data_IF_565108559372
#
_entry.id   IF_565108559372
#
_cell.length_a   1.000
_cell.length_b   1.000
_cell.length_c   1.000
_cell.angle_alpha   90.00
_cell.angle_beta   90.00
_cell.angle_gamma   90.00
#
_symmetry.space_group_name_H-M   'P 1'
#
loop_
_entity.id
_entity.type
_entity.pdbx_description
1 polymer ?
#
# COMPACT_ATOMS: atom_id res chain seq x y z
N UNK A 1 -9.99 13.80 -4.62
CA UNK A 1 -8.54 12.81 -5.35
C UNK A 1 -8.26 11.42 -4.73
N UNK A 2 -7.80 10.65 -5.34
CA UNK A 2 -7.40 9.49 -4.39
C UNK A 2 -6.34 8.93 -5.78
N UNK A 3 -5.09 8.40 -5.06
CA UNK A 3 -4.23 7.25 -5.93
C UNK A 3 -4.29 6.03 -4.96
N UNK A 4 -4.29 5.24 -6.22
CA UNK A 4 -4.34 3.78 -6.03
C UNK A 4 -3.11 2.61 -6.08
N UNK A 5 -2.72 2.55 -4.98
CA UNK A 5 -1.37 1.90 -5.14
C UNK A 5 -1.60 0.50 -4.72
N UNK A 6 -1.13 -0.81 -5.22
CA UNK A 6 -0.87 -1.91 -4.56
C UNK A 6 -0.59 -2.10 -3.15
N UNK A 7 -1.29 -3.28 -2.98
CA UNK A 7 -0.96 -3.69 -1.48
C UNK A 7 0.38 -3.61 -1.03
N UNK A 8 1.29 -4.49 -1.47
CA UNK A 8 2.25 -4.70 -1.59
C UNK A 8 2.79 -3.99 -3.04
N UNK A 9 4.30 -3.45 -2.76
CA UNK A 9 5.22 -3.36 -4.40
C UNK A 9 6.32 -3.66 -3.77
N UNK A 10 7.09 -4.35 -4.56
CA UNK A 10 8.84 -4.41 -4.47
C UNK A 10 9.34 -4.82 -5.94
N UNK A 11 10.57 -3.77 -5.97
CA UNK A 11 11.16 -3.51 -7.08
C UNK A 11 12.73 -4.54 -6.91
N UNK A 12 12.51 -5.14 -7.93
CA UNK A 12 13.42 -6.31 -7.68
C UNK A 12 14.99 -6.27 -8.24
N UNK A 13 15.91 -6.06 -7.91
CA UNK A 13 17.34 -5.55 -8.12
C UNK A 13 18.49 -6.60 -8.34
N UNK A 14 19.49 -6.33 -8.95
CA UNK A 14 20.73 -7.38 -8.73
C UNK A 14 21.17 -7.33 -7.73
N UNK A 15 20.86 -7.82 -7.13
CA UNK A 15 22.43 -8.25 -5.85
C UNK A 15 23.74 -8.96 -6.27
N UNK A 16 24.00 -8.90 -7.59
CA UNK A 16 25.65 -9.62 -8.21
C UNK A 16 25.49 -8.73 -9.38
N UNK A 17 27.16 -8.89 -10.07
CA UNK A 17 26.87 -8.35 -11.04
C UNK A 17 26.61 -9.84 -11.91
N UNK A 18 26.42 -9.52 -13.48
CA UNK A 18 26.23 -10.41 -14.78
C UNK A 18 25.59 -10.46 -15.44
N UNK A 19 25.04 -10.78 -16.50
CA UNK A 19 24.71 -10.11 -17.72
C UNK A 19 23.10 -11.10 -17.55
N UNK A 20 22.01 -10.70 -18.25
CA UNK A 20 20.97 -11.43 -18.14
C UNK A 20 20.84 -12.09 -19.13
N UNK A 21 20.95 -13.73 -18.30
CA UNK A 21 20.92 -14.60 -19.24
C UNK A 21 19.64 -15.02 -20.28
N UNK A 22 18.41 -14.99 -19.16
CA UNK A 22 17.20 -15.03 -19.42
C UNK A 22 16.01 -14.66 -18.43
N UNK A 23 14.50 -14.20 -18.92
CA UNK A 23 13.78 -14.13 -18.08
C UNK A 23 12.38 -15.03 -18.28
N UNK A 24 11.67 -15.32 -17.08
CA UNK A 24 11.13 -16.49 -16.75
C UNK A 24 9.33 -15.73 -16.29
N UNK A 25 9.80 -14.46 -16.52
CA UNK A 25 7.96 -13.74 -16.33
C UNK A 25 8.01 -12.63 -16.97
N UNK A 26 7.31 -12.46 -17.68
CA UNK A 26 6.61 -10.72 -17.98
C UNK A 26 5.82 -10.02 -18.13
N UNK A 27 5.97 -9.41 -18.03
CA UNK A 27 4.81 -8.08 -17.52
C UNK A 27 3.13 -8.28 -17.76
N UNK A 28 2.43 -8.51 -17.07
CA UNK A 28 1.14 -9.34 -16.52
C UNK A 28 1.37 -10.60 -16.04
N UNK A 29 2.44 -11.09 -15.94
CA UNK A 29 2.36 -12.77 -15.28
C UNK A 29 1.79 -11.97 -14.19
N UNK A 30 1.38 -13.61 -13.88
CA UNK A 30 1.00 -13.92 -12.42
C UNK A 30 2.12 -14.56 -11.30
N UNK A 31 2.75 -14.56 -10.95
CA UNK A 31 4.27 -15.19 -9.69
C UNK A 31 3.52 -15.66 -8.29
N UNK A 32 4.42 -16.84 -8.12
CA UNK A 32 4.04 -16.72 -6.62
C UNK A 32 5.48 -16.46 -6.13
N UNK A 33 5.43 -16.28 -4.70
CA UNK A 33 6.62 -15.94 -3.78
C UNK A 33 7.53 -17.26 -4.34
N UNK A 34 8.83 -17.16 -4.16
CA UNK A 34 9.56 -17.32 -4.66
C UNK A 34 9.89 -18.43 -5.83
N UNK A 35 9.05 -17.51 -6.31
CA UNK A 35 9.38 -17.83 -8.56
C UNK A 35 10.40 -17.26 -8.40
N UNK A 36 11.44 -18.15 -9.51
CA UNK A 36 12.24 -16.97 -10.53
C UNK A 36 11.93 -16.13 -11.59
N UNK A 37 12.15 -14.97 -11.27
CA UNK A 37 11.84 -14.20 -12.55
C UNK A 37 12.43 -14.03 -13.41
N UNK A 38 14.03 -14.11 -13.02
CA UNK A 38 15.15 -14.15 -14.15
C UNK A 38 16.28 -14.66 -13.82
N UNK A 39 16.86 -14.96 -14.50
CA UNK A 39 18.48 -16.11 -14.36
C UNK A 39 20.25 -15.16 -14.88
N UNK A 40 20.58 -14.78 -14.02
CA UNK A 40 21.75 -13.97 -14.35
C UNK A 40 22.97 -14.58 -14.59
N UNK A 41 23.82 -14.41 -15.88
CA UNK A 41 25.15 -15.25 -16.46
C UNK A 41 26.25 -14.81 -15.26
N UNK A 42 26.81 -14.65 -14.39
CA UNK A 42 27.87 -14.50 -13.34
C UNK A 42 29.13 -15.23 -13.77
N UNK A 43 30.17 -15.83 -14.82
CA UNK A 43 30.83 -16.38 -14.60
C UNK A 43 31.94 -15.76 -14.00
N UNK A 44 32.31 -14.76 -13.83
CA UNK A 44 33.18 -14.41 -12.85
C UNK A 44 33.34 -14.68 -11.32
N UNK A 45 31.66 -14.92 -10.99
CA UNK A 45 31.62 -15.72 -9.23
C UNK A 45 32.08 -17.20 -9.66
N UNK A 46 31.48 -17.69 -10.97
CA UNK A 46 31.54 -19.33 -11.06
C UNK A 46 33.02 -19.47 -10.73
N UNK A 47 33.96 -18.63 -11.76
CA UNK A 47 35.07 -19.03 -11.36
C UNK A 47 35.79 -18.60 -10.22
N UNK A 48 35.53 -18.10 -8.93
CA UNK A 48 35.80 -17.53 -8.22
C UNK A 48 35.74 -18.77 -6.80
N UNK A 49 34.32 -19.21 -7.38
CA UNK A 49 33.51 -20.22 -6.60
C UNK A 49 34.39 -21.82 -6.77
N UNK A 50 34.97 -21.98 -8.00
CA UNK A 50 35.79 -23.33 -8.22
C UNK A 50 37.67 -22.76 -7.67
N UNK A 51 37.36 -22.03 -7.68
CA UNK A 51 39.36 -21.48 -7.07
C UNK A 51 39.34 -21.82 -5.51
N UNK A 52 37.90 -21.12 -4.95
CA UNK A 52 37.50 -21.45 -3.61
C UNK A 52 37.61 -22.83 -3.25
N UNK A 53 37.03 -23.58 -3.87
CA UNK A 53 36.72 -25.13 -3.62
C UNK A 53 37.63 -25.70 -3.83
N UNK A 54 38.96 -25.11 -4.72
CA UNK A 54 39.99 -26.25 -4.52
C UNK A 54 41.16 -25.42 -3.87
N UNK A 55 41.25 -24.48 -3.40
CA UNK A 55 41.30 -23.99 -1.93
C UNK A 55 40.84 -24.71 -0.63
N UNK A 56 39.60 -24.77 -0.34
CA UNK A 56 39.37 -26.21 0.90
C UNK A 56 39.48 -27.13 0.19
N UNK A 57 39.83 -27.55 -0.49
CA UNK A 57 40.47 -29.26 -0.88
C UNK A 57 41.57 -29.09 -0.42
N UNK A 58 42.30 -28.52 -1.07
CA UNK A 58 43.63 -28.42 -0.68
C UNK A 58 43.98 -28.06 1.20
N UNK A 59 42.87 -27.70 1.89
CA UNK A 59 43.29 -26.94 3.37
C UNK A 59 42.64 -28.51 3.61
N UNK A 60 41.68 -29.13 3.58
CA UNK A 60 41.33 -30.13 3.86
C UNK A 60 42.13 -31.58 4.09
N UNK A 61 43.25 -31.67 2.98
CA UNK A 61 43.98 -32.37 2.69
C UNK A 61 45.26 -32.12 3.87
N UNK A 62 45.64 -31.50 3.90
CA UNK A 62 46.49 -30.81 4.98
C UNK A 62 46.14 -30.90 6.37
N UNK A 63 44.49 -30.92 6.58
CA UNK A 63 43.87 -30.76 7.59
C UNK A 63 43.90 -32.47 8.15
N UNK A 64 43.33 -33.18 7.28
CA UNK A 64 43.82 -34.94 7.18
C UNK A 64 45.20 -35.41 7.39
N UNK A 65 46.08 -35.07 6.77
CA UNK A 65 47.78 -35.33 7.24
C UNK A 65 47.77 -35.11 8.19
N UNK A 66 47.60 -33.46 9.00
CA UNK A 66 47.81 -33.39 10.18
C UNK A 66 47.38 -33.59 11.38
N UNK A 67 45.60 -34.63 11.23
CA UNK A 67 45.22 -35.33 12.02
C UNK A 67 45.75 -36.73 11.81
N UNK A 68 46.61 -37.52 10.88
CA UNK A 68 46.98 -38.96 11.06
C UNK A 68 48.14 -38.39 11.61
N UNK A 69 48.98 -37.83 11.48
CA UNK A 69 50.05 -37.16 12.35
C UNK A 69 50.00 -37.20 13.79
N UNK A 70 48.98 -36.18 14.51
CA UNK A 70 48.96 -35.81 15.53
C UNK A 70 48.09 -37.32 16.46
N UNK A 71 47.21 -38.07 15.77
CA UNK A 71 47.18 -39.40 16.30
C UNK A 71 48.02 -40.08 15.68
N UNK A 72 48.88 -40.51 15.31
CA UNK A 72 50.27 -41.81 15.35
C UNK A 72 51.19 -40.80 16.72
N UNK A 73 51.47 -39.82 16.93
CA UNK A 73 52.53 -38.97 17.96
C UNK A 73 51.46 -39.13 19.36
N UNK A 74 50.05 -39.36 19.40
CA UNK A 74 49.19 -39.63 20.14
C UNK A 74 49.76 -40.65 20.87
N UNK A 75 49.95 -42.00 20.14
CA UNK A 75 50.33 -43.14 20.02
C UNK A 75 51.04 -43.82 20.83
N UNK A 76 52.38 -42.94 20.30
CA UNK A 76 54.31 -42.88 20.40
C UNK A 76 54.03 -42.41 21.75
N UNK A 77 53.37 -41.56 22.33
CA UNK A 77 53.15 -40.56 23.56
C UNK A 77 52.97 -41.96 24.46
N UNK A 78 52.23 -42.23 24.43
CA UNK A 78 50.90 -43.70 25.41
C UNK A 78 51.78 -44.48 25.59
N UNK A 79 53.25 -44.80 24.53
CA UNK A 79 54.02 -45.62 24.83
C UNK A 79 55.59 -45.48 25.54
N UNK A 80 55.52 -43.89 25.61
CA UNK A 80 56.53 -43.51 26.11
C UNK A 80 58.34 -43.29 25.04
N UNK A 81 57.53 -43.57 23.71
CA UNK A 81 58.08 -42.98 22.78
C UNK A 81 58.85 -41.51 21.82
N UNK A 82 58.55 -40.87 22.43
CA UNK A 82 58.48 -39.72 21.97
C UNK A 82 57.94 -38.63 23.29
N UNK A 83 58.40 -37.24 23.24
CA UNK A 83 58.29 -36.50 24.17
C UNK A 83 56.72 -35.71 24.48
N UNK A 84 56.63 -35.63 25.21
CA UNK A 84 54.77 -34.58 25.80
C UNK A 84 55.09 -33.32 25.04
N UNK A 85 56.19 -32.39 24.79
CA UNK A 85 56.05 -31.24 24.29
C UNK A 85 56.09 -31.85 22.16
N UNK A 86 56.68 -32.57 21.75
CA UNK A 86 56.42 -32.92 20.42
C UNK A 86 55.49 -33.24 20.34
N UNK A 87 54.71 -34.21 21.09
CA UNK A 87 52.54 -34.57 20.46
C UNK A 87 52.30 -33.26 20.68
N UNK A 88 52.29 -32.37 21.66
CA UNK A 88 51.79 -31.46 21.87
C UNK A 88 51.88 -30.48 20.57
N UNK A 89 52.64 -29.91 20.12
CA UNK A 89 53.19 -29.76 18.61
C UNK A 89 52.14 -30.02 17.70
N UNK A 90 52.16 -31.30 17.44
CA UNK A 90 51.05 -32.21 16.51
C UNK A 90 50.14 -31.79 16.51
N UNK A 91 49.24 -32.03 17.98
CA UNK A 91 48.51 -31.41 18.28
C UNK A 91 47.79 -30.37 17.91
N UNK A 92 48.54 -29.19 17.97
CA UNK A 92 48.62 -28.20 17.62
C UNK A 92 48.88 -27.86 16.27
N UNK A 93 49.39 -28.71 15.92
CA UNK A 93 49.21 -28.45 14.02
C UNK A 93 47.88 -28.26 13.65
N UNK A 94 47.25 -29.71 13.83
CA UNK A 94 46.18 -29.91 13.82
C UNK A 94 45.00 -29.00 13.58
N UNK A 95 45.49 -28.37 15.40
CA UNK A 95 44.32 -27.46 15.34
C UNK A 95 44.15 -26.37 14.46
N UNK A 96 45.56 -25.74 14.19
CA UNK A 96 46.09 -25.04 13.27
C UNK A 96 45.57 -24.76 11.38
N UNK A 97 45.75 -26.64 11.57
CA UNK A 97 45.35 -26.72 10.10
C UNK A 97 43.74 -26.79 9.66
N UNK A 98 43.25 -27.18 11.11
CA UNK A 98 41.62 -27.78 11.35
C UNK A 98 40.63 -25.91 11.24
N UNK A 99 41.55 -25.33 11.65
CA UNK A 99 41.24 -23.49 11.58
C UNK A 99 41.14 -23.20 9.74
N UNK A 100 41.93 -23.55 9.38
CA UNK A 100 42.52 -22.68 7.93
C UNK A 100 41.45 -23.48 7.38
N UNK A 101 40.97 -24.93 7.60
CA UNK A 101 40.58 -25.61 6.84
C UNK A 101 38.93 -25.32 6.47
N UNK A 102 38.28 -24.52 8.03
CA UNK A 102 37.03 -23.94 7.91
C UNK A 102 37.28 -22.69 7.85
N UNK A 103 38.30 -22.09 7.78
CA UNK A 103 38.20 -20.78 6.90
C UNK A 103 38.00 -20.63 5.42
N UNK A 104 38.48 -21.93 4.96
CA UNK A 104 38.39 -21.62 3.49
C UNK A 104 37.29 -22.20 3.05
N UNK A 105 36.50 -23.43 3.93
CA UNK A 105 35.13 -23.79 3.61
C UNK A 105 33.73 -22.42 4.30
N UNK A 106 34.23 -21.50 4.82
CA UNK A 106 33.36 -20.23 5.03
C UNK A 106 33.13 -19.12 3.91
N UNK A 107 34.66 -19.20 3.25
CA UNK A 107 34.44 -18.76 1.64
C UNK A 107 33.98 -19.46 0.93
N UNK A 108 33.93 -20.51 0.32
CA UNK A 108 33.21 -21.31 -0.14
C UNK A 108 31.72 -21.20 -0.06
N UNK A 109 31.76 -20.99 0.95
CA UNK A 109 30.10 -20.82 1.76
C UNK A 109 29.69 -19.33 1.05
N UNK A 110 30.21 -18.37 1.36
CA UNK A 110 30.19 -16.81 1.02
C UNK A 110 29.51 -16.80 -0.63
N UNK A 111 30.99 -17.56 -1.15
CA UNK A 111 31.02 -17.47 -2.72
C UNK A 111 29.67 -18.53 -3.14
N UNK A 112 28.93 -19.26 -2.29
CA UNK A 112 27.83 -19.52 -2.88
C UNK A 112 26.36 -19.21 -2.73
N UNK A 113 26.55 -18.40 -1.92
CA UNK A 113 25.62 -17.31 -1.27
C UNK A 113 25.80 -16.22 -2.09
N UNK A 114 26.49 -16.16 -2.63
CA UNK A 114 26.66 -14.91 -3.69
C UNK A 114 26.17 -15.43 -5.40
N UNK A 115 26.60 -16.62 -5.42
CA UNK A 115 25.63 -17.25 -7.06
C UNK A 115 24.19 -17.66 -6.57
N UNK A 116 23.68 -18.03 -5.55
CA UNK A 116 22.67 -17.94 -5.39
C UNK A 116 21.83 -16.52 -5.81
N UNK A 117 22.54 -15.72 -5.46
CA UNK A 117 21.82 -13.89 -5.91
C UNK A 117 21.89 -13.71 -7.53
N UNK A 118 22.16 -14.60 -8.51
CA UNK A 118 22.50 -15.13 -9.94
C UNK A 118 20.88 -14.91 -10.39
N UNK A 119 19.87 -15.44 -9.09
CA UNK A 119 18.57 -15.82 -9.63
C UNK A 119 17.76 -14.68 -8.72
N UNK A 120 16.74 -13.63 -9.95
CA UNK A 120 15.81 -13.34 -9.11
C UNK A 120 14.59 -14.30 -8.81
N UNK A 121 13.96 -13.53 -7.40
CA UNK A 121 12.74 -14.32 -7.05
C UNK A 121 12.17 -12.85 -6.92
N UNK A 122 10.47 -13.78 -7.07
CA UNK A 122 9.40 -12.83 -6.26
C UNK A 122 9.10 -13.24 -4.99
N UNK A 123 9.53 -11.86 -4.12
CA UNK A 123 9.16 -11.68 -2.80
C UNK A 123 7.77 -12.35 -2.19
N UNK A 124 6.65 -11.87 -2.75
CA UNK A 124 5.13 -12.56 -2.36
C UNK A 124 4.29 -12.62 -3.88
N UNK A 125 3.36 -13.31 -3.62
CA UNK A 125 2.34 -13.54 -4.67
C UNK A 125 1.85 -12.50 -5.03
N UNK A 126 1.96 -12.07 -6.34
CA UNK A 126 1.65 -10.65 -7.65
C UNK A 126 1.56 -10.80 -8.53
N UNK A 127 1.76 -9.84 -9.07
CA UNK A 127 1.40 -9.96 -10.48
C UNK A 127 3.19 -8.64 -11.12
N UNK A 128 3.43 -8.87 -12.36
CA UNK A 128 4.86 -8.48 -12.71
C UNK A 128 3.84 -7.44 -13.49
N UNK A 129 4.03 -6.01 -13.10
CA UNK A 129 3.78 -4.78 -13.29
C UNK A 129 4.93 -3.83 -13.62
N UNK A 130 6.40 -4.27 -14.33
CA UNK A 130 7.18 -3.52 -14.99
C UNK A 130 8.26 -5.11 -14.94
N UNK A 131 9.21 -4.76 -16.01
CA UNK A 131 10.34 -5.63 -16.75
C UNK A 131 11.11 -4.47 -17.53
N UNK A 132 12.10 -4.41 -17.03
CA UNK A 132 13.39 -3.15 -17.25
C UNK A 132 14.41 -4.51 -17.94
N UNK A 133 14.29 -5.26 -17.25
CA UNK A 133 15.56 -6.69 -17.78
C UNK A 133 15.56 -7.23 -19.20
N UNK A 134 16.44 -7.05 -19.68
CA UNK A 134 16.91 -6.93 -21.52
C UNK A 134 17.95 -8.57 -21.59
N UNK A 135 17.70 -9.47 -22.28
CA UNK A 135 18.56 -10.48 -22.08
C UNK A 135 20.25 -9.94 -23.28
N UNK A 136 21.19 -10.46 -22.06
CA UNK A 136 22.21 -9.95 -22.72
C UNK A 136 22.63 -8.40 -22.32
N UNK A 137 22.13 -7.83 -21.26
CA UNK A 137 22.29 -6.52 -20.47
C UNK A 137 23.29 -7.05 -19.25
N UNK A 138 24.33 -6.26 -19.18
CA UNK A 138 24.69 -6.20 -18.17
C UNK A 138 24.03 -5.27 -16.56
N UNK A 139 24.28 -6.04 -15.73
CA UNK A 139 23.94 -5.17 -14.34
C UNK A 139 24.48 -5.28 -13.31
N UNK A 140 25.07 -4.09 -12.82
CA UNK A 140 26.20 -4.20 -12.17
C UNK A 140 25.05 -3.80 -10.48
N UNK A 141 25.21 -4.28 -9.86
CA UNK A 141 24.68 -4.18 -8.05
C UNK A 141 25.42 -3.18 -7.60
N UNK A 142 24.22 -2.69 -6.91
CA UNK A 142 25.15 -1.38 -6.07
C UNK A 142 24.93 -0.10 -6.55
N UNK A 143 24.29 -0.02 -7.47
CA UNK A 143 24.31 1.38 -8.92
C UNK A 143 22.89 1.74 -7.92
N UNK A 144 23.07 2.67 -7.39
CA UNK A 144 21.76 3.42 -6.81
C UNK A 144 21.04 4.34 -7.56
N UNK A 145 21.40 4.29 -9.04
CA UNK A 145 20.70 5.46 -10.20
C UNK A 145 20.35 3.94 -11.21
N UNK A 146 20.64 2.77 -10.54
CA UNK A 146 19.65 1.48 -11.63
C UNK A 146 18.31 1.24 -11.40
N UNK A 147 17.60 1.39 -12.54
CA UNK A 147 16.43 0.41 -12.43
C UNK A 147 15.74 -0.78 -12.12
N UNK A 148 15.23 -0.72 -11.61
CA UNK A 148 14.87 -2.27 -11.03
C UNK A 148 14.44 -2.56 -12.38
N UNK A 149 14.94 -4.09 -12.07
CA UNK A 149 14.95 -5.24 -13.06
C UNK A 149 13.58 -6.14 -13.22
N UNK A 150 12.70 -5.70 -12.64
CA UNK A 150 11.18 -6.44 -12.19
C UNK A 150 10.37 -5.47 -11.15
N UNK A 151 9.25 -5.40 -10.92
CA UNK A 151 8.59 -4.55 -9.93
C UNK A 151 7.29 -5.68 -10.06
N UNK A 152 7.31 -6.35 -8.43
CA UNK A 152 6.29 -7.02 -8.42
C UNK A 152 5.13 -6.28 -7.62
N UNK A 153 3.94 -6.26 -7.85
CA UNK A 153 2.97 -5.94 -7.25
C UNK A 153 1.55 -7.20 -6.43
N UNK A 154 1.40 -6.75 -5.66
CA UNK A 154 -0.02 -7.53 -5.01
C UNK A 154 -0.89 -6.73 -4.93
N UNK A 155 -1.96 -7.19 -6.18
CA UNK A 155 -3.16 -6.06 -6.77
C UNK A 155 -4.21 -6.94 -6.20
N UNK A 156 -4.43 -8.06 -5.14
CA UNK A 156 -5.67 -8.92 -4.80
C UNK A 156 -6.08 -7.31 -4.04
N UNK A 157 -5.74 -6.68 -3.31
CA UNK A 157 -5.95 -5.78 -2.32
C UNK A 157 -5.35 -4.58 -3.14
N UNK A 158 -6.11 -3.21 -3.04
CA UNK A 158 -5.58 -1.88 -3.67
C UNK A 158 -5.86 -0.80 -2.11
N UNK A 159 -4.76 -0.29 -1.96
CA UNK A 159 -4.02 0.94 -1.27
C UNK A 159 -4.84 2.26 -1.92
N UNK A 160 -5.67 3.07 -1.46
CA UNK A 160 -5.86 4.22 -2.08
C UNK A 160 -5.78 5.48 -0.62
N UNK A 161 -4.61 6.78 -1.54
CA UNK A 161 -4.98 7.63 -0.12
C UNK A 161 -5.13 8.63 -0.53
N UNK A 162 -5.66 9.35 0.28
CA UNK A 162 -6.82 10.26 -0.12
C UNK A 162 -6.40 11.51 1.03
N UNK A 163 -6.25 12.58 0.57
CA UNK A 163 -6.15 13.65 1.45
C UNK A 163 -7.30 14.63 1.50
N UNK A 164 -7.76 14.63 3.18
CA UNK A 164 -9.16 14.98 3.41
C UNK A 164 -8.99 16.21 4.35
N UNK A 165 -9.32 17.28 3.69
CA UNK A 165 -9.24 18.89 4.31
C UNK A 165 -9.62 18.30 5.41
N UNK A 166 -8.91 19.63 6.75
CA UNK A 166 -8.61 19.62 7.89
C UNK A 166 -10.27 19.71 8.50
N UNK A 167 -11.38 20.64 8.05
CA UNK A 167 -12.88 20.83 8.16
C UNK A 167 -13.65 19.93 8.03
N UNK A 168 -12.78 18.50 7.61
CA UNK A 168 -13.98 17.30 7.47
C UNK A 168 -13.12 15.84 8.24
N UNK A 169 -11.78 16.27 8.68
CA UNK A 169 -11.11 14.82 9.22
C UNK A 169 -12.00 14.69 10.80
N UNK A 170 -12.79 15.57 11.17
CA UNK A 170 -13.25 14.75 12.40
C UNK A 170 -14.38 14.17 12.18
N UNK A 171 -15.08 14.34 11.02
CA UNK A 171 -16.26 13.23 10.60
C UNK A 171 -15.41 11.89 9.56
N UNK A 172 -14.12 11.94 9.44
CA UNK A 172 -13.67 10.29 8.51
C UNK A 172 -12.84 9.63 9.58
N UNK A 173 -13.47 8.60 9.97
CA UNK A 173 -12.72 7.65 10.91
C UNK A 173 -13.22 6.13 10.59
N UNK A 174 -11.81 5.42 10.50
CA UNK A 174 -11.70 3.71 10.35
C UNK A 174 -12.88 3.13 10.47
N UNK A 175 -13.04 2.59 9.86
CA UNK A 175 -14.51 1.65 9.65
C UNK A 175 -15.31 2.21 8.59
N UNK A 176 -14.92 4.03 8.40
CA UNK A 176 -16.45 4.20 7.37
C UNK A 176 -15.98 3.42 6.25
N UNK A 177 -17.77 2.85 5.49
CA UNK A 177 -17.33 2.85 3.95
C UNK A 177 -17.11 4.31 3.12
N UNK A 178 -16.38 3.85 1.80
CA UNK A 178 -16.38 4.75 0.68
C UNK A 178 -16.67 4.27 -0.56
N UNK A 179 -17.20 4.86 -1.86
CA UNK A 179 -17.54 4.57 -2.92
C UNK A 179 -16.34 5.07 -3.68
N UNK A 180 -15.18 4.32 -4.42
CA UNK A 180 -14.38 4.65 -5.71
C UNK A 180 -15.49 4.68 -6.91
N UNK A 181 -14.62 6.23 -7.96
CA UNK A 181 -15.07 5.83 -9.47
C UNK A 181 -14.05 6.35 -9.90
N UNK A 182 -13.85 5.68 -10.78
CA UNK A 182 -12.46 5.87 -11.77
C UNK A 182 -13.37 6.37 -12.87
N UNK A 183 -12.42 6.90 -14.25
CA UNK A 183 -12.64 7.76 -15.08
C UNK A 183 -12.82 6.52 -16.22
N UNK A 184 -12.02 5.44 -16.17
CA UNK A 184 -12.23 4.11 -17.00
C UNK A 184 -13.35 2.71 -17.18
N UNK A 185 -14.07 3.24 -15.88
CA UNK A 185 -15.35 2.67 -15.26
C UNK A 185 -16.50 3.74 -14.96
N UNK A 186 -16.79 4.90 -15.64
CA UNK A 186 -18.06 5.44 -15.65
C UNK A 186 -19.23 4.85 -15.10
N UNK A 187 -19.57 4.07 -15.24
CA UNK A 187 -20.75 3.25 -14.67
C UNK A 187 -20.45 2.46 -13.59
N UNK A 188 -19.46 2.19 -13.25
CA UNK A 188 -19.33 1.67 -12.11
C UNK A 188 -18.25 2.01 -10.99
N UNK A 189 -19.00 1.73 -9.57
CA UNK A 189 -18.73 1.79 -8.75
C UNK A 189 -17.77 1.44 -8.02
N UNK A 190 -16.51 1.18 -7.23
CA UNK A 190 -15.94 0.13 -6.35
C UNK A 190 -15.72 0.57 -4.74
N UNK A 191 -16.35 -0.64 -3.99
CA UNK A 191 -16.47 -0.49 -2.65
C UNK A 191 -15.01 -0.24 -2.05
N UNK A 192 -14.86 0.70 -0.63
CA UNK A 192 -13.69 0.52 -0.22
C UNK A 192 -14.42 1.22 1.04
N UNK A 193 -13.32 0.74 1.79
CA UNK A 193 -13.03 0.76 3.81
C UNK A 193 -11.78 1.76 4.55
N UNK A 194 -12.30 2.68 4.71
CA UNK A 194 -11.31 3.31 5.72
C UNK A 194 -11.01 2.40 6.66
N UNK A 195 -9.29 2.30 6.73
CA UNK A 195 -8.58 1.64 7.16
C UNK A 195 -7.63 2.10 8.29
N UNK A 196 -6.71 3.19 7.55
CA UNK A 196 -6.00 4.56 8.30
C UNK A 196 -6.50 5.61 8.28
N UNK A 197 -5.67 6.56 9.92
CA UNK A 197 -5.75 7.84 9.15
C UNK A 197 -4.51 8.29 9.76
N UNK A 198 -3.24 9.21 9.08
CA UNK A 198 -2.19 9.26 9.57
C UNK A 198 -2.14 10.11 11.19
N UNK A 199 -3.21 10.73 11.65
CA UNK A 199 -3.60 11.21 12.95
C UNK A 199 -2.61 12.71 12.93
N UNK A 200 -2.47 13.65 11.62
CA UNK A 200 -1.32 14.71 11.55
C UNK A 200 -2.11 15.37 10.44
N UNK A 201 -1.92 16.52 10.60
CA UNK A 201 -2.65 17.47 9.39
C UNK A 201 -0.91 18.28 8.63
N UNK A 202 -0.85 17.91 7.40
CA UNK A 202 0.04 18.45 6.56
C UNK A 202 0.10 19.88 6.56
N UNK A 203 1.45 20.19 7.08
CA UNK A 203 0.85 21.67 7.02
C UNK A 203 1.37 22.29 5.55
N UNK A 204 1.68 21.76 4.78
CA UNK A 204 1.45 22.54 3.28
C UNK A 204 0.02 22.14 3.03
N UNK A 205 -0.65 21.23 3.03
CA UNK A 205 -1.82 21.18 2.41
C UNK A 205 -3.01 21.22 3.17
N UNK A 206 -2.94 21.88 4.37
CA UNK A 206 -3.74 21.63 5.44
C UNK A 206 -4.90 20.51 5.43
N UNK A 207 -4.45 19.54 5.10
CA UNK A 207 -5.16 17.99 5.12
C UNK A 207 -4.84 17.05 5.97
N UNK A 208 -4.88 16.04 6.65
CA UNK A 208 -5.19 14.55 6.99
C UNK A 208 -4.85 13.41 6.00
N UNK A 209 -3.92 12.80 5.46
CA UNK A 209 -3.63 11.38 4.78
C UNK A 209 -5.22 10.86 5.95
N UNK A 210 -5.63 9.90 4.66
CA UNK A 210 -5.72 8.53 4.64
C UNK A 210 -5.80 7.46 4.45
N UNK A 211 -5.84 6.33 4.89
CA UNK A 211 -5.43 5.36 3.28
C UNK A 211 -7.09 4.07 3.89
N UNK A 212 -7.19 4.12 2.64
CA UNK A 212 -8.70 3.63 2.17
C UNK A 212 -8.31 1.97 1.65
N UNK A 213 -8.85 1.11 2.24
CA UNK A 213 -8.71 -0.17 1.01
C UNK A 213 -9.73 -1.03 0.06
N UNK A 214 -9.84 -1.18 -0.64
CA UNK A 214 -10.34 -1.92 -1.51
C UNK A 214 -10.44 -3.42 -2.08
N UNK A 215 -11.01 -4.11 -1.95
CA UNK A 215 -10.87 -5.22 -3.12
C UNK A 215 -10.76 -5.38 -3.91
N UNK A 216 -9.98 -6.29 -5.00
CA UNK A 216 -9.66 -6.03 -6.65
C UNK A 216 -9.96 -7.55 -7.17
N UNK A 217 -10.69 -8.47 -6.90
CA UNK A 217 -11.27 -9.63 -7.25
C UNK A 217 -10.75 -9.92 -9.15
N UNK A 218 -11.21 -8.99 -9.95
CA UNK A 218 -11.11 -9.15 -11.00
C UNK A 218 -9.80 -8.09 -11.84
N UNK A 219 -9.35 -7.29 -11.23
CA UNK A 219 -7.85 -6.62 -11.11
C UNK A 219 -8.53 -5.64 -12.14
N UNK A 220 -9.46 -4.98 -11.71
CA UNK A 220 -10.12 -3.60 -12.51
C UNK A 220 -9.19 -2.48 -12.24
N UNK A 221 -9.33 -2.46 -10.46
CA UNK A 221 -7.90 -1.51 -9.79
C UNK A 221 -6.99 -1.69 -10.70
N UNK A 222 -5.97 -0.46 -11.26
CA UNK A 222 -4.69 -0.61 -11.77
C UNK A 222 -3.61 0.11 -10.37
N UNK A 223 -2.47 -0.47 -10.13
CA UNK A 223 -1.92 0.68 -9.64
C UNK A 223 -1.17 1.66 -10.11
N UNK A 224 -1.20 2.85 -9.85
CA UNK A 224 -1.15 4.17 -10.13
C UNK A 224 -2.34 5.08 -11.01
N UNK A 225 -3.56 4.18 -10.82
CA UNK A 225 -4.64 4.67 -11.16
C UNK A 225 -5.07 5.86 -10.50
N UNK A 226 -5.79 7.05 -10.68
CA UNK A 226 -6.33 8.26 -9.42
C UNK A 226 -7.79 7.59 -9.74
N UNK A 227 -8.54 7.96 -8.36
CA UNK A 227 -10.16 7.65 -8.09
C UNK A 227 -10.42 8.87 -7.42
N UNK A 228 -11.62 8.75 -7.96
CA UNK A 228 -12.35 9.67 -6.97
C UNK A 228 -13.17 8.95 -6.43
N UNK A 229 -13.05 9.60 -4.43
CA UNK A 229 -13.36 8.76 -3.36
C UNK A 229 -14.35 9.57 -2.78
N UNK A 230 -15.31 9.50 -2.93
CA UNK A 230 -17.03 9.74 -2.18
C UNK A 230 -17.01 9.09 -0.81
N UNK A 231 -16.74 9.77 0.35
CA UNK A 231 -17.36 9.56 1.52
C UNK A 231 -18.88 9.62 1.79
N UNK A 232 -19.69 8.77 2.32
CA UNK A 232 -20.94 8.59 3.15
C UNK A 232 -20.66 9.25 4.60
N UNK A 233 -20.22 10.49 4.88
CA UNK A 233 -20.40 11.58 5.89
C UNK A 233 -21.90 11.55 6.05
N UNK A 234 -22.52 10.96 7.26
CA UNK A 234 -23.63 10.96 7.89
C UNK A 234 -23.85 12.34 8.16
N UNK A 235 -24.59 13.25 7.77
CA UNK A 235 -25.16 14.33 8.55
C UNK A 235 -24.88 14.35 10.08
N UNK A 236 -23.67 14.73 10.64
CA UNK A 236 -23.48 14.88 11.70
C UNK A 236 -25.23 14.52 12.45
N UNK A 237 -24.92 13.76 13.48
CA UNK A 237 -26.17 13.42 14.14
C UNK A 237 -27.30 14.13 14.89
N UNK A 238 -27.76 15.01 14.13
CA UNK A 238 -28.87 15.96 14.47
C UNK A 238 -29.94 15.70 13.20
N UNK A 239 -31.37 15.55 13.51
CA UNK A 239 -32.59 15.52 12.64
C UNK A 239 -32.34 16.57 11.47
N UNK A 240 -30.91 16.41 10.41
CA UNK A 240 -31.11 17.10 9.32
C UNK A 240 -32.81 17.32 8.38
N UNK A 241 -33.17 18.16 8.18
CA UNK A 241 -34.04 17.99 7.26
C UNK A 241 -33.72 18.84 5.84
N UNK A 242 -33.89 17.94 4.83
CA UNK A 242 -34.21 18.53 3.63
C UNK A 242 -35.30 19.29 3.15
N UNK A 243 -34.68 20.50 2.55
CA UNK A 243 -35.89 21.71 2.18
C UNK A 243 -35.57 21.95 0.75
N UNK A 244 -36.22 22.58 -0.49
CA UNK A 244 -35.90 22.98 -1.75
C UNK A 244 -35.46 24.62 -1.80
N UNK A 245 -34.19 24.79 -2.06
CA UNK A 245 -33.44 25.74 -1.88
C UNK A 245 -34.23 26.98 -1.89
N UNK A 246 -35.56 27.15 -2.87
CA UNK A 246 -36.69 27.95 -2.81
C UNK A 246 -37.35 28.62 -1.81
N UNK A 247 -37.08 27.22 -0.51
CA UNK A 247 -37.74 28.07 0.62
C UNK A 247 -37.29 28.80 1.87
N UNK A 248 -35.93 29.24 1.42
CA UNK A 248 -34.77 29.91 2.31
C UNK A 248 -34.97 31.09 1.70
N UNK A 249 -35.01 32.09 3.23
CA UNK A 249 -35.29 33.58 2.35
C UNK A 249 -34.08 34.02 3.53
N UNK A 250 -33.09 35.15 3.04
CA UNK A 250 -31.87 35.72 3.31
C UNK A 250 -32.58 37.04 4.12
N UNK A 251 -32.72 37.20 4.95
CA UNK A 251 -33.00 38.59 5.69
C UNK A 251 -31.43 39.14 6.17
N UNK A 252 -31.68 40.18 6.79
CA UNK A 252 -30.63 40.98 7.60
C UNK A 252 -30.36 40.32 9.03
N UNK A 253 -30.67 39.45 9.52
CA UNK A 253 -30.43 38.77 10.62
C UNK A 253 -30.00 36.97 10.53
N UNK A 254 -30.03 36.71 9.51
CA UNK A 254 -29.62 35.15 8.45
C UNK A 254 -30.36 34.98 7.82
N UNK A 255 -30.23 33.61 7.12
CA UNK A 255 -31.17 32.74 6.65
C UNK A 255 -32.54 32.10 8.12
N UNK A 256 -33.74 32.24 6.92
CA UNK A 256 -34.93 32.18 7.72
C UNK A 256 -35.64 31.08 6.88
N UNK A 257 -36.97 30.40 7.54
CA UNK A 257 -38.10 29.32 6.64
C UNK A 257 -39.41 29.85 7.30
N UNK A 258 -40.51 30.66 6.40
CA UNK A 258 -41.74 30.65 6.43
C UNK A 258 -42.54 29.05 6.83
N UNK A 259 -43.21 28.65 7.96
CA UNK A 259 -43.55 27.42 8.03
C UNK A 259 -44.77 27.98 8.17
N UNK A 260 -46.05 27.18 7.79
CA UNK A 260 -47.49 27.60 8.36
C UNK A 260 -48.29 26.60 9.18
N UNK A 261 -49.02 26.77 9.87
CA UNK A 261 -49.36 25.83 10.80
C UNK A 261 -51.05 25.70 10.13
N UNK A 262 -51.57 24.50 10.96
CA UNK A 262 -52.65 23.81 10.80
C UNK A 262 -54.16 25.43 10.56
N UNK A 263 -53.72 26.03 10.84
CA UNK A 263 -54.99 27.16 10.55
C UNK A 263 -55.01 28.10 9.45
N UNK A 264 -53.19 27.99 8.24
CA UNK A 264 -52.95 28.67 7.81
C UNK A 264 -52.30 30.21 7.70
N UNK A 265 -51.69 30.18 9.57
CA UNK A 265 -50.74 31.24 9.76
C UNK A 265 -49.69 31.09 9.28
N UNK A 266 -48.68 32.09 9.09
CA UNK A 266 -47.39 31.65 8.68
C UNK A 266 -46.79 31.99 9.90
N UNK A 267 -45.39 31.14 10.09
CA UNK A 267 -44.22 31.71 11.34
C UNK A 267 -43.34 31.84 10.47
N UNK A 268 -42.49 32.81 10.76
CA UNK A 268 -40.79 32.91 10.28
C UNK A 268 -40.26 32.82 11.05
N UNK A 269 -39.25 31.49 10.83
CA UNK A 269 -38.36 30.73 12.07
C UNK A 269 -36.99 30.85 11.41
N UNK A 270 -36.10 31.72 11.93
CA UNK A 270 -34.40 31.22 11.90
C UNK A 270 -34.07 29.40 11.76
N UNK A 271 -33.00 29.46 10.81
CA UNK A 271 -33.09 27.99 10.92
C UNK A 271 -31.34 28.16 10.42
N UNK A 272 -30.71 26.96 10.65
CA UNK A 272 -29.38 27.07 10.26
C UNK A 272 -28.63 26.16 9.47
N UNK A 273 -28.13 26.32 8.41
CA UNK A 273 -28.17 25.66 7.33
C UNK A 273 -26.82 25.03 7.43
N UNK A 274 -26.72 23.30 7.21
CA UNK A 274 -25.94 22.72 7.37
C UNK A 274 -25.11 22.40 5.92
N UNK A 275 -26.05 22.17 5.01
CA UNK A 275 -25.31 22.32 3.39
C UNK A 275 -26.80 23.00 2.30
N UNK A 276 -25.69 23.24 1.42
CA UNK A 276 -26.43 23.87 0.45
C UNK A 276 -26.22 22.99 -1.03
N UNK A 277 -26.89 22.47 -1.69
CA UNK A 277 -26.90 21.89 -2.84
C UNK A 277 -27.23 22.56 -4.02
N UNK A 278 -27.90 23.38 -3.57
CA UNK A 278 -28.39 24.07 -4.98
C UNK A 278 -29.98 24.23 -5.05
N UNK A 279 -30.58 23.06 -5.10
CA UNK A 279 -32.04 22.94 -5.41
C UNK A 279 -32.39 22.31 -4.39
N UNK A 280 -31.64 21.80 -3.00
CA UNK A 280 -32.02 21.40 -1.87
C UNK A 280 -30.95 22.02 -0.84
N UNK A 281 -31.42 22.39 0.18
CA UNK A 281 -31.27 22.98 1.43
C UNK A 281 -30.94 22.02 2.81
N UNK A 282 -29.90 21.71 3.16
CA UNK A 282 -30.25 20.95 4.50
C UNK A 282 -30.17 21.35 5.53
N UNK A 283 -31.04 21.41 6.86
CA UNK A 283 -31.42 22.61 7.41
C UNK A 283 -31.09 21.59 9.10
N UNK A 284 -29.82 22.28 9.79
CA UNK A 284 -29.56 21.31 11.08
C UNK A 284 -30.13 21.94 11.99
N UNK A 285 -30.97 22.51 12.29
CA UNK A 285 -31.63 23.79 13.45
C UNK A 285 -32.97 24.45 12.85
N UNK A 286 -33.79 24.98 13.53
CA UNK A 286 -34.87 25.34 13.57
C UNK A 286 -36.13 25.12 12.64
N UNK A 287 -36.15 23.68 12.49
CA UNK A 287 -37.56 23.13 11.57
C UNK A 287 -37.48 21.72 12.78
N UNK A 288 -38.61 21.12 12.49
CA UNK A 288 -39.36 19.95 13.17
C UNK A 288 -39.84 19.21 11.65
N UNK A 289 -39.56 18.01 12.16
CA UNK A 289 -39.87 16.91 10.98
C UNK A 289 -41.80 16.91 11.21
N UNK A 290 -42.23 17.38 9.84
CA UNK A 290 -43.14 17.29 9.82
C UNK A 290 -43.99 18.85 9.40
N UNK A 291 -43.25 20.23 9.81
CA UNK A 291 -43.51 21.39 9.46
C UNK A 291 -43.61 21.76 7.99
N UNK A 292 -44.71 22.57 7.60
CA UNK A 292 -45.21 22.82 6.48
C UNK A 292 -44.66 24.00 6.07
N UNK A 293 -43.38 23.95 5.20
CA UNK A 293 -43.16 25.25 4.50
C UNK A 293 -43.35 25.54 3.09
N UNK A 294 -43.25 27.17 3.07
CA UNK A 294 -44.11 27.77 2.28
C UNK A 294 -42.59 27.94 0.90
N UNK A 295 -43.21 27.12 -0.23
CA UNK A 295 -42.25 26.78 -1.43
C UNK A 295 -41.92 28.18 -2.19
N UNK A 296 -41.55 29.12 -2.50
CA UNK A 296 -41.17 30.52 -3.52
C UNK A 296 -41.91 31.23 -2.33
N UNK A 297 -41.31 31.61 -1.40
CA UNK A 297 -42.27 32.45 -0.31
C UNK A 297 -41.65 34.16 -1.09
N UNK A 298 -42.72 35.14 -0.92
CA UNK A 298 -42.53 36.53 -1.32
C UNK A 298 -41.77 37.12 -0.22
N UNK A 299 -40.87 37.67 -0.72
CA UNK A 299 -39.57 38.33 0.06
C UNK A 299 -40.35 39.69 1.41
N UNK A 300 -41.74 39.93 1.53
CA UNK A 300 -42.37 40.40 2.04
C UNK A 300 -43.45 39.85 3.11
N UNK A 301 -43.04 38.98 3.09
CA UNK A 301 -43.45 37.56 4.02
C UNK A 301 -43.33 37.50 5.70
N UNK A 302 -44.16 37.97 6.17
CA UNK A 302 -44.33 38.31 8.00
C UNK A 302 -45.14 37.36 8.68
N UNK A 303 -44.43 37.11 10.01
CA UNK A 303 -45.09 36.67 11.11
C UNK A 303 -46.67 37.08 11.15
N UNK A 304 -47.66 36.45 11.41
CA UNK A 304 -48.85 36.49 11.59
C UNK A 304 -49.76 36.03 10.00
N UNK A 305 -49.09 36.48 9.02
CA UNK A 305 -49.87 36.57 7.63
C UNK A 305 -50.43 35.11 7.51
N UNK A 306 -51.79 35.43 6.82
CA UNK A 306 -52.46 34.31 6.40
C UNK A 306 -52.63 33.33 5.01
N UNK A 307 -51.76 32.29 4.82
CA UNK A 307 -51.83 32.19 3.38
C UNK A 307 -52.63 31.09 3.01
N UNK A 308 -53.34 30.96 1.70
CA UNK A 308 -54.26 29.69 1.40
C UNK A 308 -53.37 28.60 0.98
N UNK A 309 -53.09 27.84 1.29
CA UNK A 309 -52.54 26.15 1.13
C UNK A 309 -53.22 25.68 0.05
N UNK A 310 -52.13 26.04 -1.14
CA UNK A 310 -52.56 24.92 -2.14
C UNK A 310 -51.56 23.61 -2.26
N UNK A 311 -52.69 22.66 -2.57
CA UNK A 311 -51.65 21.23 -2.43
C UNK A 311 -51.25 21.34 -3.44
N UNK A 312 -50.03 21.16 -3.66
CA UNK A 312 -48.91 20.65 -4.87
C UNK A 312 -49.49 19.69 -5.49
N UNK A 313 -50.34 19.24 -6.39
CA UNK A 313 -50.53 18.43 -6.79
C UNK A 313 -49.40 17.55 -7.65
N UNK A 314 -49.34 16.30 -7.30
CA UNK A 314 -48.52 15.04 -7.99
C UNK A 314 -48.01 15.34 -9.14
N UNK A 315 -46.62 16.19 -9.57
CA UNK A 315 -46.36 16.37 -10.69
C UNK A 315 -46.46 14.96 -12.01
N UNK A 316 -47.38 15.07 -12.30
CA UNK A 316 -47.21 13.87 -13.68
C UNK A 316 -45.96 13.68 -13.94
N UNK A 317 -45.71 12.55 -14.19
CA UNK A 317 -44.44 12.21 -14.67
C UNK A 317 -44.47 11.82 -16.36
N UNK A 318 -43.30 12.67 -17.33
CA UNK A 318 -43.52 13.25 -18.21
C UNK A 318 -42.17 12.36 -18.69
N UNK A 319 -42.68 11.21 -19.38
CA UNK A 319 -41.89 9.81 -19.91
C UNK A 319 -41.46 11.09 -21.37
N UNK A 320 -40.70 11.20 -22.01
CA UNK A 320 -39.69 11.68 -22.63
C UNK A 320 -38.13 11.00 -23.06
#
# INVERSE_FOLDING_TARGET
>A
PGNVQALNSAAIYARTNGYVSRWLADIGDRVHAGQPLAILDAPEVDQQLAQASADYQTALANQKLAATTAQRWSTMLAKDAVSRQEADEKTGDLAAKSALANAALANVRRLRAVLGFTRLYAPFDGVVTSRSAQIGQLVVSGNAAAQPLFTVSDVRRMRIYVRVPQGYSAQVHPGMEASLSLPEYPQRTFAATLTRSAGAVDAQSGAVLVELQAPNPDGALKPGAFAQVSFKVGAGGGNVLSVPGSTILYGNDGPTVAVVDGNGRVTVKPVTIASDEGKTVAISAGLAPGDRVVDSPPDAIHTGDHVRVQNAGKGAAHAG
#
